data_IF_594652332001
#
_entry.id   IF_594652332001
#
_cell.length_a   1.000
_cell.length_b   1.000
_cell.length_c   1.000
_cell.angle_alpha   90.00
_cell.angle_beta   90.00
_cell.angle_gamma   90.00
#
_symmetry.space_group_name_H-M   'P 1'
#
loop_
_entity.id
_entity.type
_entity.pdbx_description
1 polymer ?
#
# COMPACT_ATOMS: atom_id res chain seq x y z
N UNK A 1 -8.71 -66.38 -0.14
CA UNK A 1 -8.22 -64.89 -0.86
C UNK A 1 -8.85 -64.04 -0.33
N UNK A 2 -8.06 -63.11 0.30
CA UNK A 2 -8.72 -62.03 0.58
C UNK A 2 -8.97 -60.64 -0.82
N UNK A 3 -10.69 -60.16 -0.45
CA UNK A 3 -10.69 -59.90 -1.40
C UNK A 3 -10.40 -58.22 -1.09
N UNK A 4 -9.65 -58.18 -2.11
CA UNK A 4 -8.63 -56.59 -2.49
C UNK A 4 -10.49 -55.59 -2.31
N UNK A 5 -10.81 -55.34 -1.09
CA UNK A 5 -11.22 -54.29 -0.96
C UNK A 5 -11.24 -52.75 -1.82
N UNK A 6 -11.96 -52.75 -3.01
CA UNK A 6 -11.55 -51.79 -4.00
C UNK A 6 -12.49 -50.32 -3.48
N UNK A 7 -13.04 -50.16 -2.14
CA UNK A 7 -14.46 -49.55 -1.69
C UNK A 7 -13.39 -48.66 -1.17
N UNK A 8 -12.55 -49.76 -0.12
CA UNK A 8 -11.42 -48.54 0.42
C UNK A 8 -10.41 -47.50 -0.29
N UNK A 9 -10.41 -47.85 -1.90
CA UNK A 9 -9.03 -46.97 -2.27
C UNK A 9 -9.97 -45.82 -3.43
N UNK A 10 -10.90 -46.37 -3.33
CA UNK A 10 -12.03 -45.11 -3.81
C UNK A 10 -12.45 -44.00 -2.67
N UNK A 11 -12.76 -44.78 -1.20
CA UNK A 11 -13.11 -43.67 -0.33
C UNK A 11 -11.61 -42.63 -0.51
N UNK A 12 -10.48 -43.59 -0.38
CA UNK A 12 -9.19 -42.50 -0.27
C UNK A 12 -9.10 -42.06 -1.84
N UNK A 13 -9.02 -41.87 -2.71
CA UNK A 13 -9.12 -41.10 -3.67
C UNK A 13 -10.31 -39.56 -3.80
N UNK A 14 -11.96 -40.49 -3.27
CA UNK A 14 -12.65 -39.35 -3.04
C UNK A 14 -11.93 -38.22 -1.99
N UNK A 15 -12.00 -38.45 -0.85
CA UNK A 15 -11.29 -37.84 0.59
C UNK A 15 -9.90 -37.19 0.07
N UNK A 16 -8.83 -37.57 -1.04
CA UNK A 16 -7.78 -37.24 -1.40
C UNK A 16 -8.73 -35.66 -2.67
N UNK A 17 -9.51 -35.90 -3.17
CA UNK A 17 -9.90 -34.94 -4.29
C UNK A 17 -10.13 -34.03 -3.52
N UNK A 18 -11.60 -34.26 -2.40
CA UNK A 18 -12.00 -33.02 -1.34
C UNK A 18 -11.56 -32.59 -0.72
N UNK A 19 -10.25 -33.06 -0.09
CA UNK A 19 -9.12 -32.51 0.55
C UNK A 19 -8.16 -31.59 -0.89
N UNK A 20 -7.76 -32.11 -1.81
CA UNK A 20 -7.24 -30.73 -2.86
C UNK A 20 -8.35 -30.06 -3.21
N UNK A 21 -9.44 -30.14 -3.24
CA UNK A 21 -10.49 -29.20 -3.51
C UNK A 21 -10.66 -27.93 -2.35
N UNK A 22 -10.51 -28.79 -1.24
CA UNK A 22 -11.07 -27.28 -0.24
C UNK A 22 -9.59 -26.98 0.02
N UNK A 23 -8.23 -27.73 -0.28
CA UNK A 23 -6.90 -26.73 -0.04
C UNK A 23 -6.83 -25.81 -1.19
N UNK A 24 -7.34 -25.93 -2.27
CA UNK A 24 -7.38 -25.16 -3.41
C UNK A 24 -8.41 -24.15 -3.50
N UNK A 25 -8.96 -24.18 -2.90
CA UNK A 25 -10.45 -22.82 -2.71
C UNK A 25 -10.46 -22.01 -1.05
N UNK A 26 -9.21 -22.57 -0.28
CA UNK A 26 -9.29 -21.93 0.94
C UNK A 26 -8.41 -20.80 0.79
N UNK A 27 -7.54 -20.28 -0.14
CA UNK A 27 -6.99 -19.20 -0.91
C UNK A 27 -7.92 -18.21 -1.79
N UNK A 28 -9.41 -18.77 -1.77
CA UNK A 28 -10.67 -17.86 -2.80
C UNK A 28 -10.91 -16.64 -1.95
N UNK A 29 -10.45 -15.27 -2.47
CA UNK A 29 -11.42 -14.10 -1.68
C UNK A 29 -13.03 -14.35 -1.45
N UNK A 30 -12.97 -14.84 -0.15
CA UNK A 30 -14.92 -14.48 -0.10
C UNK A 30 -14.94 -13.06 -0.58
N UNK A 31 -16.07 -13.16 -1.54
CA UNK A 31 -17.06 -11.73 -2.22
C UNK A 31 -17.16 -11.64 -0.83
N UNK A 32 -17.30 -10.23 -0.38
CA UNK A 32 -17.89 -9.64 0.61
C UNK A 32 -18.51 -8.75 0.44
N UNK A 33 -20.16 -9.50 0.41
CA UNK A 33 -21.52 -9.04 0.24
C UNK A 33 -21.90 -7.54 0.74
N UNK A 34 -22.00 -6.37 0.05
CA UNK A 34 -22.43 -5.31 0.49
C UNK A 34 -22.81 -5.06 1.91
N UNK A 35 -22.49 -4.36 2.63
CA UNK A 35 -22.96 -3.50 3.64
C UNK A 35 -22.55 -4.18 5.61
N UNK A 36 -21.88 -3.69 6.43
CA UNK A 36 -21.30 -3.96 7.35
C UNK A 36 -19.95 -5.32 6.98
N UNK A 37 -19.17 -4.16 7.30
CA UNK A 37 -18.01 -4.66 8.12
C UNK A 37 -17.85 -5.09 9.41
N UNK A 38 -18.31 -6.79 9.25
CA UNK A 38 -18.15 -7.51 10.83
C UNK A 38 -17.32 -7.30 11.68
N UNK A 39 -18.01 -6.67 12.95
CA UNK A 39 -16.55 -6.44 13.81
C UNK A 39 -15.65 -7.96 14.06
N UNK A 40 -15.36 -8.19 13.43
CA UNK A 40 -14.80 -9.91 13.85
C UNK A 40 -13.40 -9.84 12.86
N UNK A 41 -12.47 -8.71 13.28
CA UNK A 41 -11.38 -9.09 12.81
C UNK A 41 -10.75 -10.19 13.71
N UNK A 42 -10.46 -11.18 13.20
CA UNK A 42 -9.95 -12.18 14.00
C UNK A 42 -8.58 -12.03 14.93
N UNK A 43 -8.10 -12.32 15.94
CA UNK A 43 -6.89 -11.71 16.75
C UNK A 43 -6.09 -12.19 16.27
N UNK A 44 -5.68 -12.42 15.16
CA UNK A 44 -4.84 -12.47 14.46
C UNK A 44 -4.32 -11.82 12.85
N UNK A 45 -5.01 -10.28 13.19
CA UNK A 45 -4.80 -9.63 12.22
C UNK A 45 -3.91 -8.36 12.86
N UNK A 46 -3.05 -7.74 12.02
CA UNK A 46 -2.52 -6.13 11.98
C UNK A 46 -3.27 -5.24 10.97
N UNK A 47 -3.77 -4.11 12.18
CA UNK A 47 -4.00 -3.18 11.24
C UNK A 47 -3.49 -1.98 11.08
N UNK A 48 -2.87 -0.73 9.75
CA UNK A 48 -2.27 0.27 10.24
C UNK A 48 -3.36 1.14 8.84
N UNK A 49 -3.00 2.54 9.09
CA UNK A 49 -3.30 3.45 7.76
C UNK A 49 -2.56 3.84 7.10
N UNK A 50 -2.82 4.17 5.94
CA UNK A 50 -2.23 5.19 4.98
C UNK A 50 -3.06 5.94 4.29
N UNK A 51 -2.30 7.60 4.51
CA UNK A 51 -2.85 8.57 4.08
C UNK A 51 -1.61 9.20 3.55
N UNK A 52 -2.51 10.05 1.90
CA UNK A 52 -1.89 10.82 1.39
C UNK A 52 -1.95 12.38 1.91
N UNK A 53 -0.18 13.02 1.95
CA UNK A 53 -0.13 14.60 2.64
C UNK A 53 -0.84 15.28 1.56
N UNK A 54 -0.58 16.66 1.47
CA UNK A 54 -0.82 17.58 0.42
C UNK A 54 -1.60 18.75 1.43
N UNK A 55 -1.85 20.04 0.83
CA UNK A 55 -3.15 20.42 1.06
C UNK A 55 -4.28 20.16 0.75
N UNK A 56 -5.39 20.12 1.66
CA UNK A 56 -6.85 20.13 1.96
C UNK A 56 -7.63 21.32 2.54
N UNK A 57 -8.72 21.74 1.87
CA UNK A 57 -9.56 22.60 3.07
C UNK A 57 -9.35 22.07 4.05
N UNK A 58 -9.98 23.40 5.42
CA UNK A 58 -9.36 23.02 7.16
C UNK A 58 -11.09 22.03 6.62
N UNK A 59 -11.70 21.94 6.86
CA UNK A 59 -12.69 21.55 6.71
C UNK A 59 -12.99 20.00 6.79
N UNK A 60 -12.51 19.78 5.32
CA UNK A 60 -11.81 18.39 4.51
C UNK A 60 -10.96 17.57 5.45
N UNK A 61 -10.08 18.30 5.69
CA UNK A 61 -8.82 17.87 6.90
C UNK A 61 -9.29 17.54 8.01
N UNK A 62 -10.05 18.24 9.03
CA UNK A 62 -10.57 18.00 10.09
C UNK A 62 -11.26 16.73 9.84
N UNK A 63 -12.50 16.95 8.92
CA UNK A 63 -13.24 15.67 8.79
C UNK A 63 -12.10 13.91 8.20
N UNK A 64 -11.16 14.42 7.72
CA UNK A 64 -10.21 13.50 7.18
C UNK A 64 -9.61 12.52 8.30
N UNK A 65 -9.01 14.01 9.58
CA UNK A 65 -8.44 13.89 10.90
C UNK A 65 -9.29 12.73 11.81
N UNK A 66 -10.78 12.97 11.79
CA UNK A 66 -12.02 12.31 12.56
C UNK A 66 -11.95 11.16 12.35
N UNK A 67 -11.97 11.09 10.94
CA UNK A 67 -12.56 9.67 10.69
C UNK A 67 -10.93 8.59 10.59
N UNK A 68 -10.17 9.30 10.45
CA UNK A 68 -8.31 8.02 11.21
C UNK A 68 -8.52 8.16 12.45
N UNK A 69 -9.19 9.09 13.33
CA UNK A 69 -9.24 8.68 14.81
C UNK A 69 -10.25 7.56 15.19
N UNK A 70 -11.46 7.45 14.25
CA UNK A 70 -12.54 6.53 14.77
C UNK A 70 -12.08 5.30 14.00
N UNK A 71 -11.57 5.37 12.77
CA UNK A 71 -11.08 3.85 12.62
C UNK A 71 -10.00 3.75 12.94
N UNK A 72 -8.67 4.47 13.85
CA UNK A 72 -7.63 4.23 13.91
C UNK A 72 -7.60 3.39 16.07
N UNK A 73 -8.83 3.52 16.53
CA UNK A 73 -9.97 3.49 17.44
C UNK A 73 -10.63 1.57 17.63
N UNK A 74 -11.39 2.25 16.39
CA UNK A 74 -12.27 0.58 15.93
C UNK A 74 -11.45 -0.04 15.92
N UNK A 75 -10.41 -0.01 14.89
CA UNK A 75 -9.35 -1.66 14.45
C UNK A 75 -7.89 -1.56 14.93
N UNK A 76 -7.56 -0.51 16.40
CA UNK A 76 -6.56 -0.79 17.16
C UNK A 76 -5.61 -0.74 15.97
N UNK A 77 -5.19 0.25 14.89
CA UNK A 77 -4.48 0.36 14.40
C UNK A 77 -3.15 0.59 15.02
N UNK A 78 -2.16 0.20 14.63
CA UNK A 78 -0.88 0.74 14.86
C UNK A 78 0.39 1.62 14.71
N UNK A 79 0.32 2.39 13.60
CA UNK A 79 0.93 3.27 13.09
C UNK A 79 0.32 3.73 11.76
N UNK A 80 0.95 4.73 11.56
CA UNK A 80 0.23 5.74 10.07
C UNK A 80 1.35 5.36 9.48
N UNK A 81 1.03 5.39 7.89
CA UNK A 81 2.10 5.87 7.02
C UNK A 81 1.30 7.20 6.03
N UNK A 82 2.27 8.06 6.06
CA UNK A 82 2.11 9.59 5.16
C UNK A 82 2.74 9.45 4.34
N UNK A 83 2.04 9.55 3.06
CA UNK A 83 2.91 9.53 1.64
C UNK A 83 2.64 11.58 1.79
N UNK A 84 3.93 11.97 1.46
CA UNK A 84 3.70 13.39 1.42
C UNK A 84 5.28 13.76 0.92
N UNK A 85 5.41 14.43 -0.08
CA UNK A 85 6.72 15.31 -0.22
C UNK A 85 7.20 16.14 0.52
N UNK A 86 6.26 16.48 1.27
CA UNK A 86 6.50 18.01 2.55
C UNK A 86 7.01 17.46 3.70
N UNK A 87 7.09 15.93 3.80
CA UNK A 87 7.72 15.33 5.37
C UNK A 87 6.97 15.41 6.47
N UNK A 88 7.37 16.36 7.46
CA UNK A 88 6.89 17.04 8.84
C UNK A 88 6.79 18.32 8.39
N UNK A 89 6.87 18.79 7.80
CA UNK A 89 6.59 20.23 7.25
C UNK A 89 5.20 19.99 6.39
N UNK A 90 4.33 19.01 6.00
CA UNK A 90 2.70 18.46 5.77
C UNK A 90 1.75 19.66 6.62
N UNK A 91 0.93 19.63 5.93
CA UNK A 91 -0.14 20.72 6.61
C UNK A 91 -0.86 19.62 7.70
N UNK A 92 -1.38 18.32 6.85
CA UNK A 92 -1.40 17.24 7.74
C UNK A 92 -1.11 16.99 9.44
N UNK A 93 0.56 16.70 8.41
CA UNK A 93 0.81 16.56 9.95
C UNK A 93 1.06 17.89 11.02
N UNK A 94 1.25 18.77 10.84
CA UNK A 94 1.15 20.03 11.68
C UNK A 94 -0.65 19.98 12.26
N UNK A 95 -1.76 19.41 11.80
CA UNK A 95 -2.81 19.44 12.61
C UNK A 95 -3.28 18.39 12.99
N UNK A 96 -2.40 17.06 13.18
CA UNK A 96 -2.87 16.43 14.32
C UNK A 96 -2.35 16.50 15.57
N UNK A 97 -1.68 17.79 16.14
CA UNK A 97 -1.30 18.11 16.92
C UNK A 97 -2.62 18.22 18.01
N UNK A 98 -4.17 18.67 17.60
CA UNK A 98 -5.47 18.78 17.97
C UNK A 98 -6.02 17.58 18.01
N UNK A 99 -5.50 16.27 17.68
CA UNK A 99 -6.17 15.01 18.09
C UNK A 99 -4.97 13.81 18.48
N UNK A 100 -5.37 14.02 19.98
CA UNK A 100 -4.21 13.26 21.04
C UNK A 100 -4.03 11.89 21.06
N UNK A 101 -5.04 11.11 20.08
CA UNK A 101 -4.96 9.97 19.72
C UNK A 101 -4.04 9.80 18.32
N UNK A 102 -3.95 10.54 17.57
CA UNK A 102 -3.13 10.00 16.78
C UNK A 102 -1.99 10.90 16.86
N UNK A 103 -2.08 11.90 17.53
CA UNK A 103 -0.37 12.11 17.99
C UNK A 103 0.22 10.87 18.86
N UNK A 104 -0.29 10.47 19.24
CA UNK A 104 0.12 9.09 20.29
C UNK A 104 0.53 8.04 19.56
N UNK A 105 0.25 7.58 18.37
CA UNK A 105 0.52 6.84 17.65
C UNK A 105 1.86 6.86 16.38
N UNK A 106 2.54 6.01 16.44
CA UNK A 106 3.76 6.48 15.00
C UNK A 106 3.65 6.03 13.93
N UNK A 107 4.33 7.31 13.55
CA UNK A 107 3.83 7.63 12.21
C UNK A 107 5.41 7.42 11.33
N UNK A 108 5.15 6.84 10.08
CA UNK A 108 6.17 6.93 9.19
C UNK A 108 5.84 7.84 7.79
N UNK A 109 6.96 8.77 7.55
CA UNK A 109 6.71 9.50 6.81
C UNK A 109 7.44 8.98 5.51
N UNK A 110 7.43 9.22 4.18
CA UNK A 110 8.10 9.47 3.33
C UNK A 110 9.28 10.68 3.01
N UNK A 111 9.70 11.06 3.92
CA UNK A 111 10.60 12.38 3.73
C UNK A 111 11.41 12.30 2.82
N UNK A 112 11.90 13.71 2.59
CA UNK A 112 12.78 14.53 2.06
C UNK A 112 13.33 15.43 3.14
N UNK A 113 12.70 15.70 4.03
CA UNK A 113 13.81 16.27 5.41
C UNK A 113 12.96 16.12 6.46
N UNK A 114 13.82 15.98 7.79
CA UNK A 114 13.06 16.07 9.03
C UNK A 114 14.25 15.28 10.34
N UNK A 115 15.38 15.33 10.04
CA UNK A 115 16.04 14.45 11.34
C UNK A 115 16.93 13.35 11.07
N UNK A 116 16.56 12.33 10.32
CA UNK A 116 17.22 11.26 9.91
C UNK A 116 18.37 11.77 8.72
N UNK A 117 19.50 11.26 8.68
CA UNK A 117 20.29 11.64 7.76
C UNK A 117 20.72 11.03 6.63
N UNK A 118 19.44 10.21 6.27
CA UNK A 118 19.01 9.67 5.00
C UNK A 118 17.50 9.61 4.68
N UNK A 119 17.55 9.99 3.21
CA UNK A 119 16.09 10.11 3.32
C UNK A 119 15.33 8.60 3.12
N UNK A 120 15.91 8.09 2.96
CA UNK A 120 15.25 6.56 3.11
C UNK A 120 15.48 5.39 3.95
N UNK A 121 14.36 4.91 4.55
CA UNK A 121 14.84 3.60 5.23
C UNK A 121 13.66 2.44 5.02
N UNK A 122 14.85 1.51 6.22
CA UNK A 122 13.65 0.31 6.62
C UNK A 122 13.39 0.25 8.19
N UNK A 123 12.04 0.44 8.44
CA UNK A 123 11.27 -0.27 9.66
C UNK A 123 10.54 -1.32 9.44
N UNK A 124 11.47 -2.35 10.04
CA UNK A 124 11.10 -3.89 10.84
C UNK A 124 9.76 -3.82 11.72
N UNK A 125 8.47 -4.38 11.02
CA UNK A 125 7.35 -4.41 12.40
C UNK A 125 6.58 -5.87 12.38
N UNK A 126 6.81 -6.42 13.79
CA UNK A 126 5.95 -7.45 14.27
C UNK A 126 4.57 -7.35 13.90
N UNK A 127 4.34 -8.54 13.09
CA UNK A 127 2.66 -9.03 12.68
C UNK A 127 2.47 -10.15 13.71
N UNK A 128 1.22 -10.25 13.94
CA UNK A 128 0.61 -11.76 14.62
C UNK A 128 1.20 -12.73 14.24
N UNK A 129 1.65 -14.32 15.25
CA UNK A 129 1.80 -15.15 15.24
C UNK A 129 3.98 -15.10 14.64
N UNK A 130 4.32 -14.50 15.25
CA UNK A 130 5.85 -14.22 14.85
C UNK A 130 6.24 -13.53 13.73
N UNK A 131 5.58 -13.25 12.90
CA UNK A 131 5.73 -12.97 11.51
C UNK A 131 6.41 -11.55 11.58
N UNK A 132 6.98 -11.15 10.46
CA UNK A 132 7.20 -9.64 10.41
C UNK A 132 7.21 -9.07 9.12
N UNK A 133 7.15 -7.96 8.89
CA UNK A 133 6.54 -6.85 8.29
C UNK A 133 7.43 -5.82 7.87
N UNK A 134 8.46 -5.90 6.91
CA UNK A 134 9.75 -4.84 6.59
C UNK A 134 8.39 -3.47 5.54
N UNK A 135 8.80 -2.53 6.13
CA UNK A 135 8.24 -1.22 5.75
C UNK A 135 9.43 -0.65 5.07
N UNK A 136 9.54 0.22 3.72
CA UNK A 136 10.78 0.73 3.07
C UNK A 136 10.34 1.80 2.56
N UNK A 137 11.05 3.13 3.14
CA UNK A 137 10.58 4.63 2.82
C UNK A 137 11.61 4.74 1.69
N UNK A 138 10.92 4.99 0.59
CA UNK A 138 11.93 5.37 -0.56
C UNK A 138 11.70 7.30 -0.93
N UNK A 139 13.05 8.11 -1.21
CA UNK A 139 12.68 9.36 -1.58
C UNK A 139 12.91 9.30 -3.32
N UNK A 140 11.74 9.00 -3.50
CA UNK A 140 11.69 9.48 -5.38
C UNK A 140 12.09 10.14 -5.59
N UNK A 141 11.91 11.73 -5.60
CA UNK A 141 12.34 12.48 -5.77
C UNK A 141 14.37 12.69 -6.24
N UNK A 142 15.12 11.40 -5.85
CA UNK A 142 16.34 10.67 -5.37
C UNK A 142 16.09 10.21 -7.50
N UNK A 143 14.88 9.92 -8.29
CA UNK A 143 14.79 9.15 -8.98
C UNK A 143 14.58 10.02 -10.46
N UNK A 144 14.05 11.28 -10.13
CA UNK A 144 14.03 11.93 -11.48
C UNK A 144 15.13 12.62 -12.24
N UNK A 145 15.99 12.62 -11.26
CA UNK A 145 17.48 12.79 -12.29
C UNK A 145 18.53 11.61 -12.55
N UNK A 146 18.33 11.20 -13.63
CA UNK A 146 19.12 9.88 -13.83
C UNK A 146 20.91 9.88 -13.68
N UNK A 147 21.33 10.94 -13.74
CA UNK A 147 23.10 10.82 -13.06
C UNK A 147 22.76 11.58 -11.48
N UNK A 148 21.88 11.55 -10.78
CA UNK A 148 22.41 11.38 -9.76
C UNK A 148 22.47 10.15 -8.46
N UNK A 149 23.98 10.82 -8.73
CA UNK A 149 24.78 9.89 -7.67
C UNK A 149 24.03 9.16 -6.21
N UNK A 150 23.22 10.07 -5.57
CA UNK A 150 22.34 9.93 -4.32
C UNK A 150 21.36 9.10 -4.70
N UNK A 151 20.41 9.23 -5.85
CA UNK A 151 19.79 8.10 -6.76
C UNK A 151 20.27 6.71 -6.82
N UNK A 152 21.52 6.79 -7.51
CA UNK A 152 21.87 5.63 -7.69
C UNK A 152 22.39 4.46 -6.20
N UNK A 153 22.90 5.32 -5.27
CA UNK A 153 23.54 4.89 -4.22
C UNK A 153 22.01 4.52 -3.44
N UNK A 154 20.78 4.86 -3.25
CA UNK A 154 19.33 4.56 -3.05
C UNK A 154 18.96 3.57 -3.63
N UNK A 155 19.14 3.01 -4.78
CA UNK A 155 18.80 1.59 -5.83
C UNK A 155 20.06 0.63 -5.20
N UNK A 156 21.07 0.87 -4.96
CA UNK A 156 22.07 -0.27 -4.15
C UNK A 156 21.52 -0.49 -3.07
N UNK A 157 20.80 0.20 -2.18
CA UNK A 157 20.30 -0.13 -1.27
C UNK A 157 19.50 -0.66 -0.67
N UNK A 158 18.48 -0.26 -1.81
CA UNK A 158 17.09 -0.39 -2.02
C UNK A 158 17.16 -2.51 -2.58
N UNK A 159 18.34 -2.44 -3.71
CA UNK A 159 18.18 -3.93 -4.36
C UNK A 159 18.77 -4.70 -3.03
N UNK A 160 19.98 -4.36 -2.16
CA UNK A 160 20.48 -5.08 -0.67
C UNK A 160 19.55 -5.29 -0.22
N UNK A 161 18.66 -4.03 1.00
CA UNK A 161 17.35 -4.27 1.28
C UNK A 161 16.72 -5.64 1.11
N UNK A 162 16.07 -5.46 -0.32
CA UNK A 162 15.02 -6.17 -0.44
C UNK A 162 15.63 -8.00 -0.93
N UNK A 163 16.77 -8.20 -0.76
CA UNK A 163 17.82 -9.51 -0.81
C UNK A 163 17.61 -10.07 0.56
N UNK A 164 18.27 -8.99 1.52
CA UNK A 164 18.54 -9.22 2.33
C UNK A 164 17.78 -9.61 3.57
N UNK A 165 16.01 -9.09 3.10
CA UNK A 165 15.41 -9.21 3.80
C UNK A 165 14.67 -10.30 3.77
N UNK A 166 14.14 -10.89 5.30
CA UNK A 166 13.90 -12.48 5.86
C UNK A 166 12.17 -12.46 6.32
N UNK A 167 11.85 -11.20 5.99
CA UNK A 167 10.24 -10.62 6.69
C UNK A 167 9.32 -11.19 6.10
N UNK A 168 8.59 -11.52 6.32
CA UNK A 168 7.41 -12.29 5.77
C UNK A 168 6.77 -11.51 4.62
N UNK A 169 6.51 -9.74 4.99
CA UNK A 169 6.10 -8.71 4.19
C UNK A 169 6.91 -7.89 3.78
N UNK A 170 6.57 -7.38 2.68
CA UNK A 170 7.56 -6.22 1.68
C UNK A 170 6.63 -5.46 1.45
N UNK A 171 6.80 -4.28 2.48
CA UNK A 171 5.91 -3.01 1.75
C UNK A 171 6.81 -1.86 1.17
N UNK A 172 7.13 -1.67 0.24
CA UNK A 172 7.93 0.16 -0.39
C UNK A 172 7.11 1.02 -0.81
N UNK A 173 7.66 2.54 0.22
CA UNK A 173 6.94 3.50 0.01
C UNK A 173 7.51 4.35 -0.73
N UNK A 174 6.74 5.32 -1.85
CA UNK A 174 7.45 6.62 -2.25
C UNK A 174 6.30 7.29 -2.82
N UNK A 175 6.59 8.80 -2.77
CA UNK A 175 5.73 10.29 -3.22
C UNK A 175 5.09 9.36 -4.44
N UNK A 176 6.07 9.63 -5.57
CA UNK A 176 5.57 9.07 -6.83
C UNK A 176 5.43 7.73 -7.17
N UNK A 177 4.17 7.79 -7.81
CA UNK A 177 3.84 6.26 -8.69
C UNK A 177 4.77 5.46 -9.74
N UNK A 178 4.37 4.46 -10.03
CA UNK A 178 5.27 3.40 -10.25
C UNK A 178 4.92 3.41 -12.18
N UNK A 179 3.59 4.05 -12.51
CA UNK A 179 3.09 4.54 -13.28
C UNK A 179 2.28 5.89 -13.58
N UNK A 180 2.46 6.55 -14.61
CA UNK A 180 2.19 7.90 -14.90
C UNK A 180 0.19 7.52 -15.33
N UNK A 181 -0.79 8.25 -15.02
CA UNK A 181 -2.08 7.68 -15.39
C UNK A 181 -2.40 8.39 -16.74
N UNK A 182 -1.30 8.62 -17.45
CA UNK A 182 -1.90 9.39 -18.81
C UNK A 182 -1.93 9.05 -19.77
N UNK A 183 -3.27 8.68 -20.82
CA UNK A 183 -3.84 8.28 -21.82
C UNK A 183 -3.00 8.33 -23.32
N UNK A 184 -2.76 10.10 -22.65
CA UNK A 184 -2.35 10.87 -23.93
C UNK A 184 -0.78 11.77 -24.15
N UNK A 185 -0.11 11.62 -23.10
CA UNK A 185 1.14 12.14 -23.29
C UNK A 185 2.26 11.69 -24.34
N UNK A 186 1.91 11.26 -25.30
CA UNK A 186 2.81 11.05 -26.50
C UNK A 186 3.53 12.62 -26.82
N UNK A 187 3.26 13.39 -26.03
CA UNK A 187 3.30 14.92 -26.88
C UNK A 187 4.47 15.80 -26.03
N UNK A 188 4.79 15.93 -24.51
CA UNK A 188 5.45 16.42 -24.09
C UNK A 188 6.41 15.90 -23.30
N UNK A 189 7.28 15.24 -23.50
CA UNK A 189 9.14 15.70 -23.79
C UNK A 189 9.75 15.37 -21.95
N UNK A 190 8.61 15.14 -21.09
CA UNK A 190 9.27 14.87 -20.05
C UNK A 190 8.55 13.62 -18.90
N UNK A 191 8.33 12.42 -19.23
CA UNK A 191 8.06 11.36 -18.50
C UNK A 191 9.12 10.76 -17.89
N UNK A 192 9.27 10.54 -16.80
CA UNK A 192 10.30 9.96 -15.75
C UNK A 192 9.04 8.53 -15.62
N UNK A 193 8.95 7.69 -16.45
CA UNK A 193 8.94 6.45 -16.15
C UNK A 193 9.50 6.20 -15.08
N UNK A 194 9.10 5.70 -13.87
CA UNK A 194 9.98 4.60 -12.56
C UNK A 194 10.07 3.52 -13.36
N UNK A 195 9.85 2.99 -14.43
CA UNK A 195 10.11 1.43 -14.91
C UNK A 195 11.42 0.76 -13.93
N UNK A 196 12.29 1.49 -14.06
CA UNK A 196 13.32 0.75 -13.45
C UNK A 196 13.07 0.07 -12.43
N UNK A 197 12.29 1.10 -11.14
CA UNK A 197 11.56 0.54 -10.08
C UNK A 197 11.24 -0.31 -10.25
N UNK A 198 9.85 -0.36 -10.92
CA UNK A 198 9.04 -1.54 -10.74
C UNK A 198 9.67 -3.19 -11.15
N UNK A 199 11.12 -3.09 -12.17
CA UNK A 199 11.57 -3.82 -12.21
C UNK A 199 12.04 -4.26 -11.27
N UNK A 200 12.88 -3.66 -10.72
CA UNK A 200 13.29 -3.76 -9.28
C UNK A 200 12.40 -4.42 -7.91
N UNK A 201 11.44 -3.86 -8.00
CA UNK A 201 10.29 -4.22 -6.72
C UNK A 201 10.37 -5.64 -7.45
N UNK A 202 9.84 -5.42 -8.71
CA UNK A 202 9.36 -7.13 -8.87
C UNK A 202 10.81 -8.51 -8.60
N UNK A 203 11.74 -7.92 -9.08
CA UNK A 203 13.16 -8.94 -9.36
C UNK A 203 13.49 -8.82 -7.98
N UNK A 204 13.14 -8.44 -6.94
CA UNK A 204 13.99 -8.73 -5.37
C UNK A 204 12.35 -9.06 -4.56
N UNK A 205 11.39 -8.96 -5.33
CA UNK A 205 10.20 -10.05 -4.04
C UNK A 205 9.55 -8.88 -3.73
N UNK A 206 9.29 -7.93 -3.55
CA UNK A 206 8.35 -6.71 -2.70
C UNK A 206 7.24 -7.13 -3.35
N UNK A 207 6.31 -7.04 -1.64
CA UNK A 207 4.74 -7.75 -2.47
C UNK A 207 3.81 -6.09 -2.80
N UNK A 208 4.28 -5.05 -2.11
CA UNK A 208 3.51 -4.23 -2.72
C UNK A 208 4.59 -2.64 -2.68
N UNK A 209 3.75 -1.73 -3.43
CA UNK A 209 4.12 -0.55 -3.39
C UNK A 209 2.83 0.71 -3.10
N UNK A 210 2.92 1.51 -2.48
CA UNK A 210 2.36 2.37 -1.91
C UNK A 210 2.54 3.91 -2.42
N UNK A 211 1.94 4.33 -3.11
CA UNK A 211 2.64 6.27 -3.43
C UNK A 211 0.84 6.99 -3.18
N UNK A 212 1.58 8.06 -3.55
CA UNK A 212 0.51 9.36 -4.35
C UNK A 212 0.05 8.66 -5.59
N UNK A 213 -1.71 8.52 -5.39
CA UNK A 213 -2.07 8.98 -6.68
C UNK A 213 -1.77 10.23 -7.67
N UNK A 214 -1.35 10.35 -8.44
CA UNK A 214 -0.94 12.02 -8.98
C UNK A 214 -2.18 11.34 -10.75
N UNK A 215 -3.44 11.57 -10.63
CA UNK A 215 -4.23 11.33 -11.89
C UNK A 215 -5.22 12.61 -11.94
N UNK A 216 -4.42 13.69 -12.85
CA UNK A 216 -4.88 15.10 -12.84
C UNK A 216 -6.13 14.12 -13.92
N UNK A 217 -7.22 14.54 -13.25
CA UNK A 217 -8.63 14.94 -14.14
C UNK A 217 -8.65 15.36 -15.17
N UNK A 218 -8.90 15.49 -16.47
CA UNK A 218 -8.48 16.23 -17.60
C UNK A 218 -9.34 18.03 -17.39
N UNK A 219 -8.65 19.00 -17.15
CA UNK A 219 -8.15 20.16 -16.87
C UNK A 219 -7.65 20.94 -18.18
N UNK A 220 -8.14 20.53 -19.23
CA UNK A 220 -7.36 21.15 -20.82
C UNK A 220 -7.45 22.28 -20.85
N UNK A 221 -5.76 22.79 -20.21
CA UNK A 221 -5.29 24.26 -20.73
C UNK A 221 -4.92 25.16 -19.50
N UNK A 222 -4.44 24.87 -18.29
CA UNK A 222 -3.33 26.26 -18.07
C UNK A 222 -1.94 25.16 -17.09
N UNK A 223 -0.66 25.82 -17.35
CA UNK A 223 0.60 26.02 -16.42
C UNK A 223 0.69 24.90 -15.56
N UNK A 224 1.53 24.39 -16.06
CA UNK A 224 2.82 23.31 -15.28
C UNK A 224 3.04 24.61 -13.75
N UNK A 225 2.45 24.47 -12.71
CA UNK A 225 2.40 24.47 -11.29
C UNK A 225 1.07 25.07 -10.73
N UNK A 226 0.76 23.98 -9.58
CA UNK A 226 -0.42 24.23 -9.48
C UNK A 226 -0.27 25.57 -8.34
N UNK A 227 -1.11 26.90 -9.26
CA UNK A 227 -1.58 27.86 -8.31
C UNK A 227 -2.74 27.10 -7.43
N UNK A 228 -2.73 27.21 -6.16
CA UNK A 228 -3.22 26.87 -4.88
C UNK A 228 -4.80 26.49 -4.99
N UNK A 229 -5.19 26.03 -6.15
CA UNK A 229 -7.19 26.00 -6.11
C UNK A 229 -7.23 24.83 -6.95
N UNK A 230 -6.64 24.10 -7.52
CA UNK A 230 -6.82 22.61 -8.43
C UNK A 230 -7.02 21.84 -7.62
N UNK A 231 -7.88 21.35 -7.41
CA UNK A 231 -8.50 19.74 -7.04
C UNK A 231 -7.47 18.79 -7.67
N UNK A 232 -6.55 18.57 -7.67
CA UNK A 232 -5.86 17.16 -8.07
C UNK A 232 -6.25 16.61 -6.84
N UNK A 233 -6.58 15.23 -7.58
CA UNK A 233 -7.19 13.86 -6.90
C UNK A 233 -6.62 13.56 -6.07
N UNK A 234 -6.18 14.00 -4.86
CA UNK A 234 -4.99 13.68 -3.92
C UNK A 234 -5.40 12.47 -3.05
N UNK A 235 -5.07 10.90 -3.09
CA UNK A 235 -5.31 10.02 -2.88
C UNK A 235 -4.04 8.92 -2.78
N UNK A 236 -3.88 8.40 -1.11
CA UNK A 236 -2.80 7.36 -1.42
C UNK A 236 -3.46 6.23 -2.19
N UNK A 237 -2.66 5.17 -2.60
CA UNK A 237 -2.41 3.79 -3.54
C UNK A 237 -1.83 3.16 -3.36
N UNK A 238 -2.01 1.55 -3.65
CA UNK A 238 -1.38 0.59 -3.35
C UNK A 238 -1.22 0.04 -4.34
N UNK A 239 -0.50 -0.30 -4.56
CA UNK A 239 -0.06 -1.68 -5.87
C UNK A 239 0.60 -2.66 -5.84
N UNK A 240 -0.26 -3.80 -5.83
CA UNK A 240 0.31 -5.41 -6.01
C UNK A 240 1.50 -5.36 -6.81
N UNK A 241 2.84 -5.57 -6.87
CA UNK A 241 4.00 -5.50 -7.23
C UNK A 241 4.12 -6.48 -8.64
N UNK A 242 3.11 -7.40 -8.54
CA UNK A 242 3.15 -8.59 -9.04
C UNK A 242 1.97 -8.83 -10.06
N UNK A 243 1.26 -8.13 -9.99
CA UNK A 243 0.01 -8.01 -10.70
C UNK A 243 0.18 -6.95 -12.00
N UNK A 244 -0.28 -7.29 -13.18
CA UNK A 244 0.19 -7.07 -14.43
C UNK A 244 -0.77 -5.43 -14.30
N UNK A 245 0.51 -4.50 -14.35
CA UNK A 245 -0.11 -3.05 -14.14
C UNK A 245 -0.82 -2.44 -14.79
N UNK A 246 -1.82 -2.43 -14.62
CA UNK A 246 -3.19 -1.70 -15.58
C UNK A 246 -3.11 -0.35 -15.64
N UNK A 247 -3.32 0.43 -16.39
CA UNK A 247 -3.42 1.55 -16.71
C UNK A 247 -4.94 1.90 -15.99
N UNK A 248 -5.50 0.68 -16.54
CA UNK A 248 -7.40 0.63 -15.72
C UNK A 248 -7.30 0.84 -14.26
N UNK A 249 -6.89 0.38 -13.59
CA UNK A 249 -6.57 0.37 -12.22
C UNK A 249 -6.14 1.38 -11.48
N UNK A 250 -5.60 2.12 -12.32
CA UNK A 250 -4.63 4.11 -11.88
C UNK A 250 -6.20 4.68 -12.34
N UNK A 251 -6.98 4.25 -13.52
CA UNK A 251 -7.75 5.26 -13.82
C UNK A 251 -9.52 5.64 -13.37
N UNK A 252 -9.53 4.57 -12.02
CA UNK A 252 -10.93 4.55 -11.27
C UNK A 252 -10.52 5.97 -10.21
N UNK A 253 -11.75 7.18 -9.98
CA UNK A 253 -11.72 8.04 -9.30
C UNK A 253 -11.00 8.12 -7.74
N UNK A 254 -10.56 9.02 -8.28
CA UNK A 254 -9.43 9.17 -6.76
C UNK A 254 -10.75 9.14 -5.63
N UNK A 255 -10.22 8.84 -5.25
CA UNK A 255 -11.26 9.19 -3.53
C UNK A 255 -10.50 9.78 -2.41
N UNK A 256 -10.93 11.47 -2.27
CA UNK A 256 -10.27 11.81 -1.02
C UNK A 256 -10.84 10.84 0.27
N UNK A 257 -9.60 10.65 1.19
CA UNK A 257 -9.40 9.57 2.24
C UNK A 257 -8.64 9.25 2.67
N UNK A 258 -8.36 8.06 2.85
CA UNK A 258 -7.59 7.09 3.46
C UNK A 258 -7.36 5.95 3.57
N UNK A 259 -6.40 5.07 3.82
CA UNK A 259 -6.77 3.52 3.01
C UNK A 259 -6.44 2.45 4.65
N UNK A 260 -7.23 1.77 4.88
CA UNK A 260 -6.68 0.72 6.10
C UNK A 260 -6.64 -0.36 5.63
N UNK A 261 -5.74 -1.15 5.92
CA UNK A 261 -4.96 -2.12 5.73
C UNK A 261 -4.99 -3.44 7.00
N UNK A 262 -5.18 -4.27 6.90
CA UNK A 262 -5.42 -5.41 7.05
C UNK A 262 -4.23 -6.22 6.75
N UNK A 263 -3.42 -6.57 7.80
CA UNK A 263 -2.03 -7.94 7.41
C UNK A 263 -2.35 -8.78 8.06
N UNK A 264 -1.95 -10.42 7.67
CA UNK A 264 -1.84 -11.23 8.71
C UNK A 264 -1.29 -11.89 8.05
N UNK A 265 -0.99 -13.49 8.31
CA UNK A 265 -0.10 -14.24 7.64
C UNK A 265 -0.28 -14.80 5.93
N UNK A 266 -1.19 -15.04 5.88
CA UNK A 266 -1.42 -15.02 4.06
C UNK A 266 -2.26 -14.17 3.45
N UNK A 267 -2.99 -13.42 4.23
CA UNK A 267 -2.98 -12.08 2.41
C UNK A 267 -3.00 -10.79 3.54
N UNK A 268 -2.76 -9.80 2.35
CA UNK A 268 -3.05 -8.24 3.21
C UNK A 268 -4.26 -7.77 2.17
N UNK A 269 -5.11 -7.05 2.61
CA UNK A 269 -6.15 -6.47 2.30
C UNK A 269 -6.33 -5.02 2.60
N UNK A 270 -6.76 -4.33 1.76
CA UNK A 270 -7.07 -2.84 1.30
C UNK A 270 -8.45 -2.28 1.43
N UNK A 271 -8.67 -1.50 2.37
CA UNK A 271 -9.87 -0.74 2.85
C UNK A 271 -9.61 0.59 1.95
N UNK A 272 -10.22 1.31 1.58
CA UNK A 272 -10.93 2.89 0.90
C UNK A 272 -11.71 3.47 2.15
N UNK A 273 -11.46 4.43 3.29
CA UNK A 273 -12.43 4.69 3.61
C UNK A 273 -12.37 6.27 3.29
N UNK A 274 -13.60 6.77 2.98
CA UNK A 274 -14.05 8.00 2.52
C UNK A 274 -13.99 9.30 3.20
N UNK A 275 -14.11 10.37 3.26
CA UNK A 275 -14.64 11.83 4.23
C UNK A 275 -15.91 11.22 4.51
N UNK A 276 -16.68 10.71 4.19
CA UNK A 276 -17.97 10.34 4.84
C UNK A 276 -18.07 9.14 5.96
N UNK A 277 -17.04 8.43 5.37
CA UNK A 277 -16.69 7.37 6.43
C UNK A 277 -17.53 6.09 5.73
N UNK A 278 -17.84 6.35 4.51
CA UNK A 278 -17.85 4.89 3.75
C UNK A 278 -16.52 4.17 3.82
N UNK A 279 -16.68 3.03 3.44
CA UNK A 279 -15.89 1.56 3.60
C UNK A 279 -15.47 0.70 2.55
N UNK A 280 -15.15 0.89 1.17
CA UNK A 280 -15.12 -0.10 0.22
C UNK A 280 -13.72 -0.40 0.03
N UNK A 281 -13.65 -2.18 -0.07
CA UNK A 281 -12.84 -3.16 -0.35
C UNK A 281 -12.02 -2.09 -1.93
N UNK A 282 -10.40 -2.15 -1.84
CA UNK A 282 -9.82 -1.96 -2.56
C UNK A 282 -8.86 -2.97 -3.33
N UNK A 283 -8.67 -4.04 -2.24
CA UNK A 283 -7.55 -4.59 -3.01
C UNK A 283 -6.94 -5.76 -1.94
N UNK A 284 -7.07 -7.29 -2.48
CA UNK A 284 -6.25 -8.35 -1.24
C UNK A 284 -5.20 -8.86 -1.88
N UNK A 285 -4.17 -8.93 -1.20
CA UNK A 285 -2.99 -9.22 -1.91
C UNK A 285 -2.19 -10.77 -1.26
N UNK A 286 -2.42 -12.11 -1.91
CA UNK A 286 -1.48 -13.36 -1.53
C UNK A 286 -0.45 -13.54 -1.12
N UNK A 287 0.17 -13.81 0.41
CA UNK A 287 1.24 -14.20 0.83
C UNK A 287 1.68 -15.46 -0.15
N UNK A 288 3.13 -14.60 -1.04
CA UNK A 288 3.64 -16.06 -1.55
C UNK A 288 4.67 -16.74 -0.54
N UNK A 289 4.81 -17.92 -0.75
CA UNK A 289 5.58 -19.25 -0.21
C UNK A 289 6.59 -18.24 -0.90
N UNK A 290 7.56 -18.09 0.57
CA UNK A 290 8.97 -18.07 -0.71
C UNK A 290 9.63 -19.39 -0.89
N UNK A 291 10.11 -19.84 -1.81
CA UNK A 291 10.95 -20.87 -2.72
C UNK A 291 12.26 -20.56 -1.88
N UNK A 292 12.45 -21.40 -0.74
CA UNK A 292 14.05 -21.53 -0.33
C UNK A 292 14.89 -21.79 -1.24
N UNK A 293 15.93 -20.94 -1.83
CA UNK A 293 16.87 -21.52 -2.80
C UNK A 293 18.04 -21.91 -1.81
#
# INVERSE_FOLDING_TARGET
>A
MKEKSWACTLITQLSLCIAAYIALNIGQPQKLTHGSISSAGGPTDMYFISVAGGFRPLEEQDLLLQQMVKVAKTYKARFIVSISELGESDSLLQNITMFSELRTMPWYTSEALGGQAQPYFKKKVEIPYGQTLDFIALDTMLFQDPSSVHGNDQILWLKKTLKESDSDWRIVVGFHPLISCDYNIQKMGTETSLEPLHTILLQYGADAYMSMKTCAGHLQGRSMWPSGTDRVNKGPHLTAVNQNLSSKDYSRETIDGFLLHQVNSLEMVTFVVTLNGEVEHKLSIQQRGRAIM
#
